data_IF_972461701968
#
_entry.id   IF_972461701968
#
_cell.length_a   1.000
_cell.length_b   1.000
_cell.length_c   1.000
_cell.angle_alpha   90.00
_cell.angle_beta   90.00
_cell.angle_gamma   90.00
#
_symmetry.space_group_name_H-M   'P 1'
#
loop_
_entity.id
_entity.type
_entity.pdbx_description
1 polymer ?
#
# COMPACT_ATOMS: atom_id res chain seq x y z
N UNK A 1 -14.19 -11.15 -8.67
CA UNK A 1 -13.56 -9.96 -7.72
C UNK A 1 -12.52 -9.75 -7.20
N UNK A 2 -11.10 -10.05 -7.19
CA UNK A 2 -10.52 -10.02 -6.33
C UNK A 2 -9.67 -9.18 -6.91
N UNK A 3 -9.07 -7.53 -6.30
CA UNK A 3 -8.09 -6.66 -6.65
C UNK A 3 -6.70 -6.79 -5.88
N UNK A 4 -5.80 -6.96 -6.59
CA UNK A 4 -4.27 -6.39 -5.57
C UNK A 4 -3.65 -5.78 -6.26
N UNK A 5 -3.23 -4.93 -5.55
CA UNK A 5 -2.42 -3.52 -5.89
C UNK A 5 -0.53 -4.21 -6.11
N UNK A 6 -0.08 -4.20 -7.04
CA UNK A 6 1.63 -4.17 -6.96
C UNK A 6 2.78 -3.22 -6.88
N UNK A 7 2.88 -2.62 -5.83
CA UNK A 7 3.64 -1.69 -5.35
C UNK A 7 4.63 -2.04 -4.56
N UNK A 8 5.79 -1.20 -4.89
CA UNK A 8 7.18 -1.07 -3.90
C UNK A 8 7.66 0.49 -4.57
N UNK A 9 8.19 1.46 -3.58
CA UNK A 9 8.33 2.86 -3.66
C UNK A 9 9.93 2.97 -4.12
N UNK A 10 10.36 1.90 -4.48
CA UNK A 10 11.83 1.65 -5.61
C UNK A 10 11.54 1.31 -6.83
N UNK A 11 12.30 2.58 -7.81
CA UNK A 11 12.21 2.48 -8.99
C UNK A 11 13.02 0.64 -9.17
N UNK A 12 12.49 0.15 -10.77
CA UNK A 12 12.98 -1.14 -10.94
C UNK A 12 13.24 -2.64 -10.21
N UNK A 13 12.24 -2.35 -9.50
CA UNK A 13 12.27 -3.23 -8.58
C UNK A 13 11.31 -4.70 -8.67
N UNK A 14 10.73 -4.39 -10.39
CA UNK A 14 9.93 -5.80 -10.67
C UNK A 14 8.21 -5.11 -10.73
N UNK A 15 7.57 -4.48 -10.49
CA UNK A 15 6.38 -3.87 -10.19
C UNK A 15 5.58 -4.52 -11.83
N UNK A 16 5.71 -3.70 -12.50
CA UNK A 16 5.12 -4.44 -13.80
C UNK A 16 5.91 -5.34 -14.58
N UNK A 17 6.86 -5.77 -14.29
CA UNK A 17 7.39 -7.26 -14.74
C UNK A 17 6.15 -8.37 -14.42
N UNK A 18 5.87 -7.87 -12.83
CA UNK A 18 5.13 -8.40 -12.23
C UNK A 18 3.50 -8.84 -12.66
N UNK A 19 3.08 -7.84 -12.51
CA UNK A 19 1.68 -7.29 -13.18
C UNK A 19 1.58 -7.99 -14.42
N UNK A 20 2.37 -7.30 -15.44
CA UNK A 20 1.94 -8.09 -16.83
C UNK A 20 1.99 -9.78 -16.60
N UNK A 21 3.02 -10.63 -15.51
CA UNK A 21 3.39 -12.16 -16.05
C UNK A 21 2.38 -12.46 -15.15
N UNK A 22 2.14 -12.00 -13.73
CA UNK A 22 1.05 -12.50 -12.98
C UNK A 22 -0.27 -12.67 -13.44
N UNK A 23 -0.79 -11.38 -14.38
CA UNK A 23 -2.28 -11.69 -14.86
C UNK A 23 -1.87 -12.66 -15.99
N UNK A 24 -1.17 -12.39 -17.33
CA UNK A 24 -0.78 -13.32 -17.97
C UNK A 24 -0.55 -15.23 -17.62
N UNK A 25 -0.48 -15.31 -16.26
CA UNK A 25 -0.13 -16.49 -15.47
C UNK A 25 -1.57 -17.19 -15.33
N UNK A 26 -2.51 -15.92 -14.75
CA UNK A 26 -4.19 -16.18 -13.91
C UNK A 26 -4.82 -16.34 -15.22
N UNK A 27 -4.36 -15.59 -16.40
CA UNK A 27 -5.07 -15.95 -17.18
C UNK A 27 -5.21 -17.20 -18.26
N UNK A 28 -4.05 -17.79 -18.06
CA UNK A 28 -3.51 -19.60 -18.50
C UNK A 28 -4.16 -20.36 -17.46
N UNK A 29 -3.81 -19.66 -15.84
CA UNK A 29 -5.18 -20.63 -15.11
C UNK A 29 -7.09 -20.69 -15.53
N UNK A 30 -6.85 -20.47 -16.27
CA UNK A 30 -8.88 -19.67 -17.15
C UNK A 30 -9.47 -19.03 -16.03
N UNK A 31 -8.57 -17.76 -15.35
CA UNK A 31 -9.34 -16.84 -14.61
C UNK A 31 -9.15 -15.45 -15.68
N UNK A 32 -10.84 -15.21 -15.64
CA UNK A 32 -11.07 -13.41 -16.31
C UNK A 32 -9.94 -12.34 -15.15
N UNK A 33 -8.98 -11.92 -16.17
CA UNK A 33 -7.96 -10.49 -15.24
C UNK A 33 -8.23 -9.23 -16.17
N UNK A 34 -7.94 -8.35 -15.43
CA UNK A 34 -8.32 -7.28 -16.40
C UNK A 34 -6.91 -6.52 -15.05
N UNK A 35 -5.33 -6.03 -15.84
CA UNK A 35 -4.23 -5.25 -15.99
C UNK A 35 -4.66 -3.78 -15.54
N UNK A 36 -4.81 -3.33 -14.84
CA UNK A 36 -4.71 -1.65 -14.62
C UNK A 36 -3.57 -0.73 -14.51
N UNK A 37 -3.41 -0.24 -15.35
CA UNK A 37 -2.03 0.95 -15.34
C UNK A 37 -1.90 1.72 -14.89
N UNK A 38 -1.35 2.24 -13.75
CA UNK A 38 -1.50 2.99 -13.09
C UNK A 38 -0.56 4.07 -12.91
N UNK A 39 0.61 3.46 -13.40
CA UNK A 39 2.16 4.26 -13.10
C UNK A 39 1.62 5.46 -14.73
N UNK A 40 2.45 6.39 -14.43
CA UNK A 40 1.91 7.61 -15.04
C UNK A 40 3.17 7.75 -16.77
N UNK A 41 4.67 6.42 -16.12
CA UNK A 41 5.54 5.82 -17.22
C UNK A 41 4.71 5.02 -17.98
N UNK A 42 3.38 4.29 -18.07
CA UNK A 42 2.73 3.45 -19.01
C UNK A 42 3.82 2.47 -19.14
N UNK A 43 4.53 1.76 -18.13
CA UNK A 43 5.24 0.92 -18.53
C UNK A 43 4.47 -0.50 -18.74
N UNK A 44 3.41 -0.80 -17.97
CA UNK A 44 2.50 -1.87 -18.42
C UNK A 44 2.27 -1.85 -19.90
N UNK A 45 1.39 -1.11 -20.33
CA UNK A 45 0.63 -0.37 -21.55
C UNK A 45 2.18 -1.00 -22.36
N UNK A 46 3.27 0.14 -22.35
CA UNK A 46 4.15 0.01 -23.81
C UNK A 46 4.66 -1.25 -23.57
N UNK A 47 4.80 -1.56 -22.44
CA UNK A 47 5.52 -3.53 -22.03
C UNK A 47 4.84 -4.54 -22.79
N UNK A 48 3.67 -4.05 -23.46
CA UNK A 48 2.42 -4.68 -24.05
C UNK A 48 1.93 -4.52 -25.48
N UNK A 49 2.96 -3.34 -25.98
CA UNK A 49 2.96 -2.13 -27.50
C UNK A 49 1.29 -1.80 -27.33
N UNK A 50 0.61 -1.26 -26.29
CA UNK A 50 -0.99 -1.08 -26.35
C UNK A 50 -1.03 0.25 -26.80
N UNK A 51 -1.59 0.56 -27.66
CA UNK A 51 -1.67 2.21 -27.65
C UNK A 51 -3.62 1.94 -27.72
N UNK A 52 -3.56 3.40 -27.15
CA UNK A 52 -4.80 3.95 -26.94
C UNK A 52 -5.20 5.19 -26.73
N UNK A 53 -6.18 5.85 -27.20
CA UNK A 53 -6.27 7.41 -27.10
C UNK A 53 -6.38 7.81 -26.10
N UNK A 54 -7.67 7.03 -25.52
CA UNK A 54 -8.13 7.25 -24.13
C UNK A 54 -7.75 6.19 -23.04
N UNK A 55 -7.60 6.89 -22.21
CA UNK A 55 -6.69 5.91 -21.19
C UNK A 55 -7.12 6.19 -20.04
N UNK A 56 -6.22 5.63 -18.63
CA UNK A 56 -6.97 5.94 -17.05
C UNK A 56 -7.08 7.04 -16.39
N UNK A 57 -6.77 8.09 -17.16
CA UNK A 57 -6.62 9.73 -16.67
C UNK A 57 -8.02 10.36 -17.45
N UNK A 58 -8.58 9.70 -18.95
CA UNK A 58 -9.89 9.82 -18.64
C UNK A 58 -10.63 9.44 -17.84
N UNK A 59 -10.85 8.33 -17.24
CA UNK A 59 -11.92 7.78 -16.49
C UNK A 59 -11.70 8.28 -14.97
N UNK A 60 -9.87 8.74 -14.22
CA UNK A 60 -10.18 9.24 -12.99
C UNK A 60 -10.48 10.72 -12.87
N UNK A 61 -9.83 11.89 -14.06
CA UNK A 61 -10.01 13.10 -14.07
C UNK A 61 -11.18 13.84 -14.12
N UNK A 62 -11.38 15.18 -13.34
CA UNK A 62 -12.85 15.73 -14.01
C UNK A 62 -12.22 17.05 -14.60
N UNK A 63 -10.91 17.42 -15.29
CA UNK A 63 -11.18 18.05 -15.75
C UNK A 63 -10.80 17.85 -17.83
N UNK A 64 -10.53 16.41 -17.83
CA UNK A 64 -10.27 16.12 -18.85
C UNK A 64 -11.69 16.77 -19.64
N UNK A 65 -11.32 16.81 -21.21
CA UNK A 65 -12.47 17.02 -22.10
C UNK A 65 -13.13 16.04 -22.65
N UNK A 66 -12.61 14.48 -22.53
CA UNK A 66 -13.20 13.31 -23.31
C UNK A 66 -12.95 12.37 -22.04
N UNK A 67 -14.08 12.74 -21.84
CA UNK A 67 -14.48 11.71 -20.39
C UNK A 67 -15.04 10.16 -20.38
N UNK A 68 -14.30 9.26 -20.25
CA UNK A 68 -14.27 7.71 -20.17
C UNK A 68 -15.03 7.32 -19.37
N UNK A 69 -15.58 6.29 -18.81
CA UNK A 69 -16.01 4.96 -18.07
C UNK A 69 -15.18 4.01 -18.41
N UNK A 70 -14.27 3.54 -17.62
CA UNK A 70 -13.71 2.50 -17.19
C UNK A 70 -13.56 1.10 -18.14
N UNK A 71 -14.80 1.18 -18.90
CA UNK A 71 -14.60 0.17 -20.18
C UNK A 71 -14.64 0.19 -21.22
N UNK A 72 -14.52 1.90 -21.42
CA UNK A 72 -14.25 2.16 -22.96
C UNK A 72 -12.76 2.41 -23.08
N UNK A 73 -12.25 2.67 -22.40
CA UNK A 73 -10.87 2.28 -22.45
C UNK A 73 -10.12 1.24 -22.24
N UNK A 74 -10.73 -0.24 -21.92
CA UNK A 74 -9.99 -1.60 -21.93
C UNK A 74 -9.63 -2.16 -22.99
N UNK A 75 -8.51 -2.50 -23.51
CA UNK A 75 -8.07 -3.35 -24.68
C UNK A 75 -7.88 -4.52 -24.18
N UNK A 76 -8.35 -5.56 -25.25
CA UNK A 76 -8.23 -7.21 -24.74
C UNK A 76 -6.07 -6.88 -25.10
N UNK A 77 -5.34 -8.28 -24.33
CA UNK A 77 -4.18 -8.18 -25.15
C UNK A 77 -4.12 -10.13 -25.25
N UNK A 78 -5.00 -10.94 -24.75
CA UNK A 78 -5.02 -12.57 -24.85
C UNK A 78 -6.13 -12.84 -24.63
N UNK A 79 -6.46 -14.75 -24.88
CA UNK A 79 -7.76 -14.76 -24.13
C UNK A 79 -7.51 -15.10 -22.46
N UNK A 80 -8.83 -14.40 -22.37
CA UNK A 80 -8.86 -13.95 -20.64
C UNK A 80 -8.00 -12.85 -20.40
N UNK A 81 -7.74 -12.20 -20.98
CA UNK A 81 -6.43 -11.20 -20.58
C UNK A 81 -6.84 -9.72 -21.12
N UNK A 82 -7.04 -8.79 -20.35
CA UNK A 82 -7.26 -7.58 -20.83
C UNK A 82 -6.39 -6.12 -20.43
N UNK A 83 -6.55 -5.05 -20.45
CA UNK A 83 -5.85 -3.84 -20.14
C UNK A 83 -6.60 -2.43 -20.09
N UNK A 84 -6.94 -1.91 -18.87
CA UNK A 84 -7.05 -0.31 -19.06
C UNK A 84 -5.78 0.52 -18.76
N UNK A 85 -5.34 0.93 -19.94
CA UNK A 85 -3.91 1.46 -20.37
C UNK A 85 -3.74 3.18 -19.59
N UNK A 86 -2.39 3.29 -19.60
CA UNK A 86 -1.82 4.57 -18.78
C UNK A 86 -1.39 5.54 -20.34
N UNK A 87 -1.24 6.35 -19.15
CA UNK A 87 -0.06 7.69 -20.21
C UNK A 87 0.26 9.03 -19.19
N UNK A 88 1.56 9.24 -20.28
CA UNK A 88 2.13 10.54 -19.50
C UNK A 88 1.14 11.61 -18.83
N UNK A 89 0.17 11.79 -19.68
CA UNK A 89 -1.00 12.77 -18.86
C UNK A 89 -1.49 12.45 -17.35
N UNK A 90 -1.17 11.30 -16.87
CA UNK A 90 -2.20 10.76 -15.77
C UNK A 90 -0.81 11.52 -14.65
N UNK A 91 0.44 12.05 -14.70
CA UNK A 91 0.92 12.95 -13.88
C UNK A 91 0.49 13.98 -13.59
N UNK A 92 -0.14 14.74 -14.46
CA UNK A 92 -1.27 16.12 -14.03
C UNK A 92 -2.41 15.68 -13.20
N UNK A 93 -2.68 14.67 -12.81
CA UNK A 93 -3.99 14.08 -11.86
C UNK A 93 -3.62 14.05 -10.78
N UNK A 94 -2.24 14.15 -10.15
CA UNK A 94 -1.42 14.65 -8.87
C UNK A 94 -1.98 15.39 -8.54
N UNK A 95 -1.98 16.44 -9.67
CA UNK A 95 -2.32 18.16 -9.26
C UNK A 95 -3.76 18.73 -9.10
N UNK A 96 -4.36 17.76 -10.18
CA UNK A 96 -5.73 18.17 -10.58
C UNK A 96 -6.71 17.66 -9.12
N UNK A 97 -6.24 16.53 -8.29
CA UNK A 97 -6.36 15.95 -6.91
C UNK A 97 -5.89 16.73 -6.09
N UNK A 98 -5.81 17.40 -6.15
CA UNK A 98 -4.98 18.89 -5.13
C UNK A 98 -5.95 19.11 -4.42
N UNK A 99 -6.12 19.12 -2.93
CA UNK A 99 -7.47 19.87 -2.27
C UNK A 99 -8.58 19.03 -2.29
N UNK A 100 -8.82 18.13 -2.96
CA UNK A 100 -9.73 17.67 -3.16
C UNK A 100 -10.32 16.53 -1.90
N UNK A 101 -11.73 16.79 -1.37
CA UNK A 101 -11.79 15.93 -0.52
C UNK A 101 -12.38 14.33 -1.28
N UNK A 102 -12.16 13.03 -0.67
CA UNK A 102 -12.34 11.45 -1.20
C UNK A 102 -11.34 11.31 -2.13
N UNK A 103 -10.04 11.80 -2.47
CA UNK A 103 -9.33 11.88 -3.71
C UNK A 103 -8.78 10.46 -3.74
N UNK A 104 -8.40 9.93 -2.37
CA UNK A 104 -8.08 9.05 -2.23
C UNK A 104 -8.85 7.87 -2.59
N UNK A 105 -9.86 7.92 -2.38
CA UNK A 105 -10.88 6.75 -2.64
C UNK A 105 -11.57 7.03 -4.50
N UNK A 106 -10.81 7.70 -5.17
CA UNK A 106 -11.15 7.72 -6.58
C UNK A 106 -11.00 6.63 -7.42
N UNK A 107 -10.13 6.07 -7.25
CA UNK A 107 -10.04 4.52 -8.19
C UNK A 107 -10.81 3.73 -7.60
N UNK A 108 -11.22 3.68 -6.42
CA UNK A 108 -12.28 2.59 -5.38
C UNK A 108 -13.56 3.03 -5.86
N UNK A 109 -14.16 4.22 -5.90
CA UNK A 109 -15.58 4.86 -5.91
C UNK A 109 -15.86 4.19 -7.61
N UNK A 110 -14.91 4.15 -8.91
CA UNK A 110 -15.19 3.40 -10.06
C UNK A 110 -14.98 1.91 -10.29
N UNK A 111 -14.46 1.52 -9.32
CA UNK A 111 -14.26 -0.59 -9.27
C UNK A 111 -15.82 -0.55 -8.60
N UNK A 112 -16.02 -0.25 -7.49
CA UNK A 112 -17.59 -0.21 -7.09
C UNK A 112 -18.74 0.42 -7.83
N UNK A 113 -18.81 1.27 -9.21
CA UNK A 113 -19.43 1.35 -9.90
C UNK A 113 -19.34 0.61 -11.29
N UNK A 114 -18.60 -0.53 -11.23
CA UNK A 114 -17.81 -1.25 -12.51
C UNK A 114 -18.24 -2.62 -12.38
N UNK A 115 -19.32 -2.76 -12.81
CA UNK A 115 -19.88 -3.89 -13.88
C UNK A 115 -19.34 -4.79 -14.42
N UNK A 116 -18.45 -6.36 -13.95
CA UNK A 116 -17.77 -6.71 -14.73
C UNK A 116 -17.36 -8.18 -14.49
N UNK A 117 -17.00 -9.06 -15.20
CA UNK A 117 -16.76 -10.28 -14.89
C UNK A 117 -15.21 -10.90 -14.38
N UNK A 118 -14.41 -9.90 -14.03
CA UNK A 118 -13.34 -10.28 -14.00
C UNK A 118 -13.00 -11.23 -12.82
N UNK A 119 -12.78 -12.07 -12.70
CA UNK A 119 -11.62 -13.11 -11.71
C UNK A 119 -11.16 -11.90 -10.63
N UNK A 120 -9.90 -11.63 -11.27
CA UNK A 120 -8.64 -10.76 -10.70
C UNK A 120 -8.71 -9.59 -11.77
N UNK A 121 -8.60 -8.13 -10.73
CA UNK A 121 -7.75 -7.02 -11.35
C UNK A 121 -6.42 -6.85 -10.89
N UNK A 122 -5.69 -6.76 -12.02
CA UNK A 122 -4.31 -5.88 -10.79
C UNK A 122 -3.78 -4.98 -11.00
N UNK A 123 -3.62 -3.90 -10.13
CA UNK A 123 -3.38 -2.73 -10.43
C UNK A 123 -1.59 -2.58 -10.89
N UNK A 124 -0.92 -2.20 -11.58
CA UNK A 124 0.57 -1.59 -11.66
C UNK A 124 0.86 -0.13 -11.28
N UNK A 125 1.60 -0.29 -9.89
CA UNK A 125 1.52 1.02 -9.48
C UNK A 125 2.65 1.75 -9.63
N UNK A 126 2.62 3.26 -9.74
CA UNK A 126 4.00 3.64 -9.99
C UNK A 126 4.82 3.91 -8.85
N UNK A 127 6.33 4.09 -9.24
CA UNK A 127 7.57 3.96 -8.46
C UNK A 127 7.49 5.25 -7.15
N UNK A 128 6.28 5.93 -6.60
CA UNK A 128 6.23 6.55 -5.23
C UNK A 128 5.11 6.24 -4.67
N UNK A 129 4.95 6.81 -3.52
CA UNK A 129 3.57 6.67 -2.76
C UNK A 129 2.65 7.86 -2.64
N UNK A 130 2.39 8.56 -3.80
CA UNK A 130 1.79 9.28 -4.17
C UNK A 130 0.38 9.40 -4.37
N UNK A 131 -0.69 10.11 -4.48
CA UNK A 131 -2.08 10.04 -4.64
C UNK A 131 -2.27 8.97 -5.53
N UNK A 132 -1.82 8.43 -6.67
CA UNK A 132 -1.86 7.50 -7.69
C UNK A 132 -1.72 5.89 -6.80
N UNK A 133 -0.70 5.75 -5.79
CA UNK A 133 -0.31 4.47 -5.12
C UNK A 133 -1.26 4.29 -3.82
N UNK A 134 -2.12 5.76 -3.47
CA UNK A 134 -2.93 5.32 -1.98
C UNK A 134 -3.92 5.18 -3.03
N UNK A 135 -4.41 5.31 -3.97
CA UNK A 135 -5.37 5.09 -4.94
C UNK A 135 -5.64 3.70 -5.36
N UNK A 136 -4.60 3.16 -5.59
CA UNK A 136 -4.48 1.73 -5.59
C UNK A 136 -4.90 0.95 -4.31
N UNK A 137 -4.00 1.23 -3.72
CA UNK A 137 -4.40 0.62 -1.97
C UNK A 137 -5.75 0.74 -1.74
N UNK A 138 -6.28 1.46 -1.86
CA UNK A 138 -7.57 1.85 -1.63
C UNK A 138 -8.67 1.10 -2.31
N UNK A 139 -8.43 1.29 -3.41
CA UNK A 139 -9.10 -0.01 -4.65
C UNK A 139 -8.80 -1.65 -4.25
N UNK A 140 -8.09 -1.57 -3.44
CA UNK A 140 -7.35 -3.10 -3.76
C UNK A 140 -7.98 -3.81 -2.34
N UNK A 141 -7.87 -4.95 -2.04
CA UNK A 141 -8.00 -6.25 -1.22
C UNK A 141 -6.90 -6.85 -0.92
N UNK A 142 -6.16 -6.86 -1.59
CA UNK A 142 -4.46 -7.42 -1.36
C UNK A 142 -3.56 -6.39 -2.42
N UNK A 143 -2.44 -6.61 -1.22
CA UNK A 143 -1.09 -5.70 -2.20
C UNK A 143 0.30 -6.68 -1.98
N UNK A 144 0.77 -7.12 -3.72
CA UNK A 144 1.82 -7.82 -4.11
C UNK A 144 2.90 -6.53 -3.75
N UNK A 145 3.76 -7.11 -2.77
CA UNK A 145 5.47 -6.43 -2.93
C UNK A 145 6.42 -7.10 -3.38
N UNK A 146 6.39 -6.91 -4.52
CA UNK A 146 8.19 -7.86 -5.26
C UNK A 146 9.18 -6.83 -4.39
N UNK A 147 9.81 -7.48 -3.87
CA UNK A 147 11.34 -7.63 -3.62
C UNK A 147 12.52 -8.07 -4.10
N UNK A 148 13.90 -7.37 -4.24
CA UNK A 148 15.00 -8.22 -4.60
C UNK A 148 15.19 -8.61 -3.14
N UNK A 149 16.02 -10.17 -3.50
CA UNK A 149 17.28 -10.86 -2.35
C UNK A 149 18.49 -9.56 -2.12
N UNK A 150 18.40 -8.33 -1.97
CA UNK A 150 19.08 -7.48 -1.19
C UNK A 150 18.75 -7.01 -0.16
N UNK A 151 20.45 -5.89 0.42
CA UNK A 151 20.06 -5.61 1.65
C UNK A 151 19.07 -4.13 1.71
N UNK A 152 18.91 -3.59 0.34
CA UNK A 152 18.34 -2.41 0.41
C UNK A 152 16.47 -2.73 0.38
N UNK A 153 16.91 -3.92 -0.31
CA UNK A 153 15.65 -4.27 -0.62
C UNK A 153 14.67 -5.17 0.88
N UNK A 154 15.51 -5.01 1.93
CA UNK A 154 14.45 -4.96 3.54
C UNK A 154 14.62 -3.88 4.28
N UNK A 155 15.25 -3.18 3.71
CA UNK A 155 15.55 -1.68 4.96
C UNK A 155 13.85 -0.87 4.23
N UNK A 156 13.73 -0.84 2.57
CA UNK A 156 13.27 -0.14 2.06
C UNK A 156 11.49 -1.05 2.60
N UNK A 157 11.71 -2.18 2.62
CA UNK A 157 10.16 -3.23 2.69
C UNK A 157 9.86 -2.67 4.10
N UNK A 158 11.23 -2.61 4.94
CA UNK A 158 9.76 -1.92 5.98
C UNK A 158 9.37 -0.81 6.64
N UNK A 159 10.43 0.20 5.88
CA UNK A 159 9.61 1.64 5.58
C UNK A 159 8.44 1.28 4.80
N UNK A 160 7.97 0.44 3.46
CA UNK A 160 6.92 0.45 2.79
C UNK A 160 6.12 -0.21 4.20
N UNK A 161 5.95 -0.96 4.39
CA UNK A 161 4.95 -1.18 5.10
C UNK A 161 4.30 -0.86 6.16
N UNK A 162 5.45 0.32 7.05
CA UNK A 162 4.97 1.33 7.68
C UNK A 162 3.87 1.97 7.32
N UNK A 163 4.33 2.59 6.11
CA UNK A 163 3.54 3.71 5.29
C UNK A 163 2.05 3.21 4.82
N UNK A 164 2.21 1.79 4.46
CA UNK A 164 1.01 1.02 4.38
C UNK A 164 0.06 1.34 4.98
N UNK A 165 0.85 0.66 6.10
CA UNK A 165 -0.05 0.88 7.82
C UNK A 165 -0.93 2.14 7.95
N UNK A 166 0.17 3.44 8.27
CA UNK A 166 -0.61 4.72 8.09
C UNK A 166 -1.79 4.92 6.63
N UNK A 167 -1.78 4.34 6.03
CA UNK A 167 -2.57 4.17 4.66
C UNK A 167 -3.71 3.26 5.32
N UNK A 168 -3.58 1.97 5.53
CA UNK A 168 -4.82 1.42 6.24
C UNK A 168 -5.76 2.05 7.53
N UNK A 169 -4.44 3.00 8.30
CA UNK A 169 -5.61 3.04 9.70
C UNK A 169 -6.13 4.64 9.31
N UNK A 170 -5.72 5.37 8.29
CA UNK A 170 -6.07 6.90 8.03
C UNK A 170 -7.94 6.27 6.90
N UNK A 171 -7.84 5.48 6.61
CA UNK A 171 -8.57 5.06 5.13
C UNK A 171 -9.62 4.20 5.75
N UNK A 172 -9.45 3.98 7.46
CA UNK A 172 -10.00 2.44 7.62
C UNK A 172 -10.23 1.18 6.72
N UNK A 173 -9.23 1.07 5.85
CA UNK A 173 -9.05 0.32 4.92
C UNK A 173 -8.18 -0.97 5.32
N UNK A 174 -9.18 -2.33 5.20
CA UNK A 174 -8.40 -3.43 5.59
C UNK A 174 -7.82 -4.36 4.60
N UNK A 175 -6.56 -4.21 3.73
CA UNK A 175 -5.74 -4.66 2.84
C UNK A 175 -4.43 -5.81 3.29
N UNK A 176 -4.72 -6.68 2.80
CA UNK A 176 -4.04 -7.79 2.97
C UNK A 176 -2.17 -7.63 2.62
N UNK A 177 -1.32 -7.51 3.22
CA UNK A 177 0.04 -7.59 2.06
C UNK A 177 0.56 -8.98 2.40
N UNK A 178 1.37 -9.14 1.25
CA UNK A 178 1.98 -10.42 0.74
C UNK A 178 3.67 -9.76 0.06
N UNK A 179 4.57 -10.18 0.32
CA UNK A 179 5.84 -10.19 -0.48
C UNK A 179 6.65 -11.07 -0.90
N UNK A 180 6.47 -11.02 -2.13
CA UNK A 180 7.45 -11.75 -3.14
C UNK A 180 8.45 -11.66 -3.72
N UNK A 181 9.62 -12.42 -3.55
CA UNK A 181 10.92 -12.39 -3.54
C UNK A 181 11.23 -12.41 -4.97
N UNK A 182 11.71 -11.41 -5.94
CA UNK A 182 11.44 -11.23 -7.55
C UNK A 182 13.35 -11.59 -7.45
N UNK A 183 14.27 -11.60 -8.82
CA UNK A 183 15.35 -11.95 -9.79
C UNK A 183 15.82 -12.45 -8.44
N UNK A 184 15.77 -13.45 -8.59
CA UNK A 184 16.40 -14.52 -7.24
C UNK A 184 17.27 -15.50 -8.33
N UNK A 185 19.10 -15.17 -7.64
CA UNK A 185 19.73 -15.68 -8.46
C UNK A 185 20.24 -16.88 -7.68
N UNK A 186 19.63 -18.04 -7.80
CA UNK A 186 20.15 -19.56 -7.05
C UNK A 186 21.59 -19.96 -6.85
N UNK A 187 22.42 -19.41 -8.03
CA UNK A 187 23.98 -19.19 -8.02
C UNK A 187 24.58 -18.97 -7.37
N UNK A 188 24.04 -17.60 -6.65
CA UNK A 188 24.38 -16.66 -5.79
C UNK A 188 24.30 -16.67 -3.91
N UNK A 189 25.59 -16.97 -3.10
CA UNK A 189 25.70 -17.62 -1.57
C UNK A 189 24.75 -15.89 -0.83
N UNK A 190 24.94 -15.09 -1.30
CA UNK A 190 24.17 -13.56 -1.02
C UNK A 190 22.43 -13.91 -1.25
N UNK A 191 22.36 -14.20 -1.98
CA UNK A 191 21.01 -13.99 -2.26
C UNK A 191 19.93 -15.33 -1.24
N UNK A 192 20.61 -16.39 -1.36
CA UNK A 192 20.28 -17.28 0.56
C UNK A 192 20.64 -16.20 1.50
N UNK A 193 21.66 -15.64 1.69
CA UNK A 193 21.80 -15.31 3.26
C UNK A 193 20.54 -14.09 3.25
N UNK A 194 20.06 -13.57 2.13
CA UNK A 194 19.29 -12.20 2.27
C UNK A 194 17.71 -12.62 1.91
N UNK A 195 17.51 -14.17 1.50
CA UNK A 195 16.44 -14.61 1.78
C UNK A 195 15.99 -15.65 2.96
N UNK A 196 17.11 -15.23 3.76
CA UNK A 196 16.89 -16.39 4.83
C UNK A 196 16.47 -15.33 6.53
N UNK A 197 17.07 -13.77 6.12
CA UNK A 197 16.55 -12.99 6.66
C UNK A 197 15.05 -11.86 5.98
N UNK A 198 14.68 -12.42 4.43
CA UNK A 198 13.48 -11.84 4.36
C UNK A 198 12.46 -12.96 5.08
N UNK A 199 12.48 -13.90 5.18
CA UNK A 199 11.98 -15.13 6.02
C UNK A 199 11.71 -14.89 7.29
N UNK A 200 12.83 -14.52 7.80
CA UNK A 200 12.72 -14.50 9.66
C UNK A 200 12.24 -13.06 9.71
N UNK A 201 11.78 -12.15 8.72
CA UNK A 201 11.28 -11.28 9.27
C UNK A 201 10.01 -10.80 8.70
N UNK A 202 9.54 -11.14 7.46
CA UNK A 202 8.70 -11.13 7.30
C UNK A 202 7.88 -12.72 6.83
N UNK A 203 8.34 -13.59 7.85
CA UNK A 203 7.30 -15.01 7.99
C UNK A 203 5.90 -15.22 6.94
N UNK A 204 5.02 -14.38 8.12
CA UNK A 204 3.59 -14.60 7.56
C UNK A 204 3.08 -13.80 6.39
N UNK A 205 3.84 -12.96 5.84
CA UNK A 205 3.57 -12.00 5.02
C UNK A 205 3.89 -12.65 3.40
N UNK A 206 5.44 -13.69 4.10
CA UNK A 206 6.13 -14.14 2.56
C UNK A 206 5.29 -14.78 1.83
N UNK A 207 5.44 -14.78 0.60
CA UNK A 207 4.62 -16.15 -0.41
C UNK A 207 5.62 -16.93 -0.60
N UNK A 208 5.10 -18.34 -0.89
CA UNK A 208 6.33 -19.76 -1.09
C UNK A 208 6.79 -19.51 -2.20
N UNK A 209 6.24 -18.83 -3.13
CA UNK A 209 7.21 -18.84 -4.88
C UNK A 209 8.18 -17.86 -4.82
N UNK A 210 8.86 -17.81 -5.50
CA UNK A 210 10.02 -17.11 -5.53
C UNK A 210 10.03 -17.09 -7.30
N UNK A 211 10.49 -15.84 -7.71
CA UNK A 211 11.00 -15.73 -9.10
C UNK A 211 12.12 -15.12 -9.25
N UNK A 212 12.73 -15.96 -10.40
CA UNK A 212 14.21 -16.00 -10.22
C UNK A 212 14.42 -15.19 -11.34
N UNK A 213 16.22 -15.21 -11.33
CA UNK A 213 16.72 -14.05 -12.41
C UNK A 213 16.26 -14.87 -13.89
N UNK A 214 15.55 -13.76 -15.11
CA UNK A 214 15.51 -14.89 -16.26
C UNK A 214 15.86 -13.70 -17.45
N UNK A 215 16.25 -14.26 -18.21
CA UNK A 215 16.24 -12.78 -19.36
C UNK A 215 14.85 -12.90 -20.43
N UNK A 216 14.53 -13.97 -20.34
CA UNK A 216 13.36 -14.33 -21.26
C UNK A 216 11.82 -13.66 -20.70
N UNK A 217 11.93 -12.70 -19.42
CA UNK A 217 10.79 -11.72 -18.89
C UNK A 217 11.64 -10.38 -19.35
N UNK A 218 12.55 -9.94 -19.83
CA UNK A 218 12.26 -8.59 -20.44
C UNK A 218 12.26 -8.91 -21.84
N UNK A 219 13.01 -9.77 -22.56
CA UNK A 219 12.88 -10.14 -23.89
C UNK A 219 11.76 -10.03 -24.54
N UNK A 220 10.62 -10.64 -23.22
CA UNK A 220 9.35 -10.64 -24.02
C UNK A 220 8.58 -9.23 -24.04
N UNK A 221 9.42 -8.16 -22.71
CA UNK A 221 8.66 -6.97 -22.45
C UNK A 221 9.28 -6.19 -23.53
N UNK A 222 10.47 -6.48 -24.30
CA UNK A 222 10.54 -5.65 -25.30
C UNK A 222 10.01 -6.67 -26.39
N UNK A 223 9.81 -7.26 -26.52
CA UNK A 223 8.97 -7.46 -27.73
C UNK A 223 7.49 -7.44 -27.79
N UNK A 224 7.09 -6.23 -26.53
CA UNK A 224 5.29 -5.85 -26.54
C UNK A 224 4.65 -7.26 -26.02
N UNK A 225 4.95 -8.34 -25.43
CA UNK A 225 4.07 -9.41 -25.30
C UNK A 225 4.45 -9.98 -23.62
N UNK A 226 4.00 -10.93 -23.26
CA UNK A 226 4.38 -11.49 -21.87
C UNK A 226 4.56 -12.58 -21.70
N UNK A 227 5.72 -13.57 -20.54
CA UNK A 227 6.25 -13.98 -20.89
C UNK A 227 5.75 -15.68 -21.41
N UNK A 228 4.24 -15.69 -21.56
CA UNK A 228 4.01 -16.87 -21.96
C UNK A 228 3.64 -17.13 -23.55
N UNK A 229 3.17 -15.74 -23.84
CA UNK A 229 3.60 -15.45 -25.54
C UNK A 229 5.16 -15.31 -25.95
N UNK A 230 6.10 -15.59 -25.31
CA UNK A 230 7.54 -15.27 -26.04
C UNK A 230 8.09 -16.46 -25.41
N UNK A 231 7.93 -17.29 -24.30
CA UNK A 231 8.47 -18.66 -23.92
C UNK A 231 7.86 -18.99 -23.23
N UNK A 232 6.44 -19.87 -23.37
CA UNK A 232 5.89 -20.38 -22.07
C UNK A 232 6.47 -21.78 -21.35
N UNK A 233 7.35 -21.89 -21.66
CA UNK A 233 8.46 -23.45 -21.26
C UNK A 233 9.61 -22.86 -20.26
N UNK A 234 10.33 -21.17 -20.60
CA UNK A 234 10.89 -20.92 -19.62
C UNK A 234 11.21 -20.82 -18.49
N UNK A 235 12.01 -20.78 -17.01
CA UNK A 235 11.90 -20.80 -15.81
C UNK A 235 10.82 -19.29 -15.21
N UNK A 236 11.24 -18.75 -15.83
CA UNK A 236 9.70 -17.06 -15.48
C UNK A 236 8.17 -17.53 -15.78
N UNK A 237 7.93 -18.14 -16.88
CA UNK A 237 6.83 -19.10 -16.86
C UNK A 237 5.97 -19.51 -16.15
N UNK A 238 7.37 -20.66 -15.40
CA UNK A 238 6.97 -21.57 -14.93
C UNK A 238 7.11 -21.04 -13.29
N UNK A 239 7.68 -19.80 -13.01
CA UNK A 239 7.84 -19.28 -11.92
C UNK A 239 6.69 -18.37 -11.49
N UNK A 240 6.34 -17.37 -12.49
CA UNK A 240 4.70 -17.51 -12.39
C UNK A 240 3.35 -17.77 -12.48
N UNK A 241 3.45 -19.14 -13.06
CA UNK A 241 2.73 -20.03 -13.05
C UNK A 241 2.19 -20.88 -12.14
N UNK A 242 3.16 -21.07 -10.77
CA UNK A 242 3.56 -21.48 -9.74
C UNK A 242 2.87 -20.08 -8.58
N UNK A 243 3.14 -18.75 -8.89
CA UNK A 243 2.58 -18.11 -8.54
C UNK A 243 1.22 -17.66 -8.35
N UNK A 244 0.72 -17.87 -9.58
CA UNK A 244 -0.82 -17.65 -9.91
C UNK A 244 -1.40 -18.77 -9.53
N UNK A 245 -1.00 -19.84 -9.68
CA UNK A 245 -1.63 -21.18 -8.63
C UNK A 245 -1.34 -21.51 -7.12
N UNK A 246 -0.62 -20.40 -6.84
CA UNK A 246 -0.58 -20.24 -5.10
C UNK A 246 -2.01 -19.36 -4.54
N UNK A 247 -2.11 -17.72 -5.70
CA UNK A 247 -2.78 -17.29 -5.28
C UNK A 247 -4.45 -17.90 -5.05
N UNK A 248 -4.66 -18.67 -6.65
CA UNK A 248 -6.00 -19.51 -6.57
C UNK A 248 -6.10 -20.53 -5.51
N UNK A 249 -4.77 -21.05 -4.92
CA UNK A 249 -5.27 -22.51 -3.60
C UNK A 249 -5.32 -21.19 -2.44
N UNK A 250 -5.10 -19.61 -2.38
CA UNK A 250 -5.20 -18.98 -1.23
C UNK A 250 -7.09 -18.62 -1.15
N UNK A 251 -7.13 -18.28 -2.78
CA UNK A 251 -9.04 -17.71 -2.73
C UNK A 251 -10.00 -19.17 -2.56
N UNK A 252 -8.92 -20.78 -2.34
CA UNK A 252 -9.83 -21.70 -2.21
C UNK A 252 -9.78 -22.18 -0.42
N UNK A 253 -8.98 -21.62 -0.03
CA UNK A 253 -8.76 -21.69 1.19
C UNK A 253 -9.06 -21.27 2.56
N UNK A 254 -9.60 -19.90 2.05
CA UNK A 254 -10.80 -18.93 2.82
C UNK A 254 -11.96 -19.21 3.09
N UNK A 255 -12.67 -20.57 2.44
CA UNK A 255 -13.78 -20.95 3.41
C UNK A 255 -13.20 -21.87 4.13
N UNK A 256 -13.98 -21.98 5.29
CA UNK A 256 -13.51 -22.56 6.65
C UNK A 256 -13.35 -23.86 6.55
N UNK A 257 -11.73 -24.13 6.89
CA UNK A 257 -11.41 -25.72 7.22
C UNK A 257 -9.69 -25.31 7.86
N UNK A 258 -9.86 -24.49 8.76
CA UNK A 258 -8.85 -24.58 10.19
C UNK A 258 -8.61 -26.07 10.62
N UNK A 259 -7.95 -27.06 9.82
CA UNK A 259 -7.39 -28.32 10.27
C UNK A 259 -6.22 -27.74 10.71
N UNK A 260 -5.95 -28.33 12.02
CA UNK A 260 -4.22 -28.68 12.84
C UNK A 260 -2.87 -29.38 12.07
N UNK A 261 -1.63 -28.90 12.02
CA UNK A 261 -0.78 -29.58 11.66
C UNK A 261 0.40 -29.20 12.64
N UNK A 262 0.48 -30.59 13.75
CA UNK A 262 1.11 -30.53 14.91
C UNK A 262 2.88 -30.34 14.42
N UNK A 263 3.39 -29.47 15.41
CA UNK A 263 4.81 -29.12 14.85
C UNK A 263 5.77 -30.06 16.26
N UNK A 264 6.62 -30.83 15.37
CA UNK A 264 7.53 -31.40 16.31
C UNK A 264 9.12 -30.84 16.38
N UNK A 265 9.31 -30.31 17.49
CA UNK A 265 11.00 -29.63 16.92
C UNK A 265 12.11 -30.86 16.86
N UNK A 266 13.03 -30.23 16.00
CA UNK A 266 14.32 -30.49 16.14
C UNK A 266 15.44 -30.03 17.03
N UNK A 267 16.76 -30.91 17.07
CA UNK A 267 17.67 -30.48 18.34
C UNK A 267 18.90 -28.95 17.93
N UNK A 268 19.08 -28.25 18.70
CA UNK A 268 20.37 -27.87 18.34
C UNK A 268 21.96 -28.47 18.10
N UNK A 269 22.59 -28.31 18.23
CA UNK A 269 23.80 -27.12 18.11
C UNK A 269 24.85 -26.73 17.16
N UNK A 270 26.05 -26.19 16.96
CA UNK A 270 26.50 -25.44 18.08
C UNK A 270 27.99 -24.18 16.61
N UNK A 271 28.23 -23.24 17.84
CA UNK A 271 29.98 -22.70 17.45
C UNK A 271 30.67 -22.45 16.17
N UNK A 272 30.88 -21.29 15.89
CA UNK A 272 32.06 -20.59 15.89
C UNK A 272 33.37 -20.94 14.78
N UNK A 273 34.11 -20.39 14.39
CA UNK A 273 35.02 -19.06 14.95
C UNK A 273 35.96 -18.57 13.81
N UNK A 274 36.66 -17.27 14.25
CA UNK A 274 37.44 -16.60 13.88
C UNK A 274 37.17 -15.81 12.37
N UNK A 275 38.37 -14.82 12.34
CA UNK A 275 38.30 -13.78 11.06
C UNK A 275 39.25 -13.80 11.13
N UNK A 276 39.70 -13.28 9.74
CA UNK A 276 41.03 -12.93 9.01
C UNK A 276 40.64 -11.68 8.24
N UNK A 277 41.60 -10.25 8.35
CA UNK A 277 41.95 -9.31 7.16
C UNK A 277 42.89 -9.68 6.08
N UNK A 278 42.54 -8.96 4.67
CA UNK A 278 43.33 -8.70 4.07
C UNK A 278 43.03 -6.83 3.20
N UNK A 279 43.51 -6.11 2.57
CA UNK A 279 43.29 -4.77 2.41
C UNK A 279 43.28 -4.43 0.89
N UNK A 280 43.19 -3.49 0.45
CA UNK A 280 42.85 -3.44 -1.00
C UNK A 280 44.10 -2.88 -1.75
N UNK A 281 44.25 -2.81 -2.96
CA UNK A 281 43.70 -1.16 -3.48
C UNK A 281 42.78 -0.89 -4.52
N UNK A 282 42.58 0.31 -4.66
CA UNK A 282 41.48 0.61 -5.85
C UNK A 282 42.19 1.27 -6.69
N UNK A 283 41.43 1.79 -8.03
CA UNK A 283 41.94 2.70 -8.56
C UNK A 283 40.10 3.62 -8.59
N UNK A 284 40.37 5.11 -8.70
CA UNK A 284 39.08 5.60 -8.84
C UNK A 284 38.82 6.90 -10.22
N UNK A 285 37.68 7.05 -10.50
CA UNK A 285 37.30 7.95 -11.33
C UNK A 285 36.05 8.94 -11.08
N UNK A 286 35.75 9.56 -11.49
CA UNK A 286 34.91 10.78 -10.86
C UNK A 286 33.60 11.16 -11.78
N UNK A 287 32.44 10.97 -10.96
CA UNK A 287 31.58 11.81 -11.27
C UNK A 287 30.33 12.47 -9.94
N UNK A 288 29.65 13.54 -10.52
CA UNK A 288 28.76 13.98 -8.84
C UNK A 288 27.82 13.68 -9.13
N UNK A 289 27.43 12.57 -9.18
CA UNK A 289 26.06 12.03 -8.50
C UNK A 289 25.56 12.12 -6.85
N UNK A 290 24.65 13.14 -6.71
CA UNK A 290 24.26 12.69 -4.98
C UNK A 290 23.64 11.58 -4.65
N UNK A 291 24.31 11.61 -3.79
CA UNK A 291 24.19 9.79 -3.00
C UNK A 291 22.90 9.63 -2.40
N UNK A 292 22.36 8.57 -2.71
CA UNK A 292 20.71 7.84 -2.33
C UNK A 292 20.48 8.54 -1.27
N UNK A 293 21.41 8.46 -0.19
CA UNK A 293 21.11 9.05 0.99
C UNK A 293 20.99 10.21 1.21
N UNK A 294 21.86 11.58 0.57
CA UNK A 294 21.20 12.71 0.36
C UNK A 294 19.84 13.21 -0.05
N UNK A 295 19.66 12.09 -0.82
CA UNK A 295 18.40 12.55 -1.58
C UNK A 295 16.98 12.05 -0.92
N UNK A 296 17.32 10.95 -0.21
CA UNK A 296 16.90 10.25 0.90
C UNK A 296 15.84 11.27 2.13
N UNK A 297 17.69 11.99 2.45
CA UNK A 297 17.43 13.06 3.72
C UNK A 297 16.56 14.48 3.02
N UNK A 298 16.86 14.84 1.99
CA UNK A 298 16.21 15.75 1.12
C UNK A 298 14.17 15.37 0.89
N UNK A 299 14.09 14.08 0.88
CA UNK A 299 12.80 13.61 0.72
C UNK A 299 12.43 13.80 2.00
N UNK A 300 12.66 13.23 2.78
CA UNK A 300 12.19 13.16 4.50
C UNK A 300 12.29 14.30 5.08
N UNK A 301 12.88 15.54 4.57
CA UNK A 301 12.66 16.84 5.25
C UNK A 301 11.30 17.68 4.32
N UNK A 302 11.29 17.52 3.38
CA UNK A 302 10.31 17.93 2.44
C UNK A 302 9.00 17.24 2.77
N UNK A 303 9.01 15.58 3.30
CA UNK A 303 7.88 14.72 4.12
C UNK A 303 7.60 16.00 5.08
N UNK A 304 8.12 15.66 5.82
CA UNK A 304 8.40 16.63 7.00
C UNK A 304 7.65 17.98 7.43
N UNK A 305 8.49 18.79 6.16
CA UNK A 305 7.78 20.37 6.16
C UNK A 305 5.79 19.90 5.47
N UNK A 306 5.78 19.01 4.72
CA UNK A 306 4.34 18.79 3.82
C UNK A 306 3.24 18.01 4.99
N UNK A 307 3.87 17.21 6.34
CA UNK A 307 2.91 16.61 6.88
C UNK A 307 2.75 17.56 7.77
N UNK A 308 1.09 17.15 8.32
CA UNK A 308 0.54 18.41 9.14
C UNK A 308 0.72 17.79 11.15
N UNK A 309 1.54 18.87 11.18
CA UNK A 309 2.17 18.64 13.01
C UNK A 309 0.75 18.24 13.77
N UNK A 310 0.88 16.96 14.07
CA UNK A 310 -0.14 16.97 15.41
C UNK A 310 0.12 17.01 16.87
N UNK A 311 -0.22 17.54 17.51
CA UNK A 311 -0.47 18.00 18.84
C UNK A 311 -0.87 16.78 19.51
N UNK A 312 -0.13 16.59 20.40
CA UNK A 312 -0.27 15.44 21.48
C UNK A 312 -1.96 16.09 22.77
N UNK A 313 -2.67 16.16 22.96
CA UNK A 313 -3.88 17.02 23.05
C UNK A 313 -4.53 16.08 24.06
N UNK A 314 -4.08 16.49 25.81
CA UNK A 314 -4.66 15.79 27.29
C UNK A 314 -6.09 16.23 27.19
N UNK A 315 -7.48 16.03 27.09
CA UNK A 315 -8.49 16.54 27.73
C UNK A 315 -8.98 15.70 28.62
N UNK A 316 -9.41 16.40 29.98
CA UNK A 316 -10.02 14.86 31.04
C UNK A 316 -10.95 16.29 31.74
N UNK A 317 -12.25 15.35 32.83
CA UNK A 317 -13.09 15.38 33.45
C UNK A 317 -13.14 14.83 34.45
N UNK A 318 -13.26 16.02 36.13
CA UNK A 318 -13.61 15.59 36.93
C UNK A 318 -14.91 14.53 37.25
N UNK A 319 -15.07 13.47 36.91
CA UNK A 319 -16.22 13.04 37.47
C UNK A 319 -16.02 11.68 38.36
N UNK A 320 -15.76 11.52 39.64
CA UNK A 320 -15.59 10.51 40.87
C UNK A 320 -16.32 9.23 40.71
N UNK A 321 -18.19 9.50 40.51
CA UNK A 321 -18.67 8.81 41.00
C UNK A 321 -19.63 8.02 39.85
N UNK A 322 -18.77 8.73 38.33
CA UNK A 322 -19.42 8.18 36.80
C UNK A 322 -18.91 6.50 37.07
N UNK A 323 -19.31 6.18 35.96
CA UNK A 323 -19.13 4.54 35.63
C UNK A 323 -18.15 4.31 34.57
N UNK A 324 -18.47 5.52 33.59
CA UNK A 324 -18.12 5.44 32.28
C UNK A 324 -18.24 6.58 31.56
N UNK A 325 -17.13 7.45 31.09
CA UNK A 325 -16.85 8.26 29.98
C UNK A 325 -16.52 7.82 28.57
N UNK A 326 -16.69 8.65 27.77
CA UNK A 326 -16.30 8.91 26.48
C UNK A 326 -16.06 10.28 26.53
N UNK A 327 -15.14 9.90 25.16
CA UNK A 327 -14.79 11.61 24.45
C UNK A 327 -15.45 11.32 23.26
N UNK A 328 -16.53 12.69 22.85
CA UNK A 328 -17.08 12.94 21.52
C UNK A 328 -16.75 14.44 21.20
N UNK A 329 -16.41 14.58 19.39
CA UNK A 329 -16.50 16.02 19.03
C UNK A 329 -16.20 16.09 17.76
N UNK A 330 -15.62 16.56 16.94
CA UNK A 330 -15.29 16.88 15.15
C UNK A 330 -14.58 15.67 14.81
N UNK A 331 -13.67 15.75 16.04
CA UNK A 331 -12.31 14.57 15.56
C UNK A 331 -12.65 13.26 15.37
N UNK A 332 -14.12 12.67 15.54
CA UNK A 332 -14.40 11.27 15.68
C UNK A 332 -15.74 11.41 15.42
N UNK A 333 -16.38 12.32 14.52
CA UNK A 333 -17.43 12.76 14.12
C UNK A 333 -18.52 12.26 15.05
N UNK A 334 -18.26 12.58 16.65
CA UNK A 334 -19.06 12.60 17.60
C UNK A 334 -19.62 11.32 17.70
N UNK A 335 -18.99 10.11 17.70
CA UNK A 335 -19.30 8.77 17.54
C UNK A 335 -19.13 8.78 19.20
N UNK A 336 -19.94 7.47 19.78
CA UNK A 336 -19.02 7.03 21.08
C UNK A 336 -19.19 5.73 21.29
N UNK A 337 -17.92 5.05 21.50
CA UNK A 337 -17.31 3.80 21.11
C UNK A 337 -16.59 3.69 22.57
N UNK A 338 -16.16 1.91 22.61
CA UNK A 338 -15.06 1.85 23.22
C UNK A 338 -13.90 2.56 22.93
N UNK A 339 -13.52 2.86 21.67
CA UNK A 339 -12.31 3.60 21.54
C UNK A 339 -12.08 4.95 21.61
N UNK A 340 -13.28 5.24 21.61
CA UNK A 340 -13.61 6.92 22.66
C UNK A 340 -13.47 6.83 23.78
N UNK A 341 -13.82 5.31 24.96
CA UNK A 341 -13.81 5.45 25.99
C UNK A 341 -12.11 6.37 26.84
N UNK A 342 -12.90 7.15 28.12
CA UNK A 342 -11.54 7.59 28.80
C UNK A 342 -11.00 6.84 29.47
N UNK A 343 -9.81 7.12 30.30
CA UNK A 343 -9.23 6.49 31.38
C UNK A 343 -9.33 7.17 33.19
N UNK A 344 -9.93 6.42 33.58
CA UNK A 344 -10.04 6.90 35.09
C UNK A 344 -8.58 7.16 36.01
N UNK A 345 -8.60 8.08 36.55
CA UNK A 345 -7.41 8.46 37.46
C UNK A 345 -7.92 9.08 38.82
N UNK A 346 -7.75 8.46 40.29
CA UNK A 346 -8.26 9.30 41.18
C UNK A 346 -9.40 10.26 41.02
N UNK A 347 -10.59 9.94 40.16
CA UNK A 347 -12.21 10.33 39.98
C UNK A 347 -11.54 11.00 38.82
N UNK A 348 -10.71 11.69 38.28
CA UNK A 348 -10.35 12.25 36.89
C UNK A 348 -10.36 11.24 36.02
N UNK A 349 -11.30 11.74 34.84
CA UNK A 349 -11.02 10.99 33.64
C UNK A 349 -10.36 11.33 32.77
N UNK A 350 -9.32 10.24 31.82
CA UNK A 350 -8.26 11.43 30.80
C UNK A 350 -8.48 10.07 29.47
N UNK A 351 -8.18 11.27 28.31
CA UNK A 351 -7.72 11.18 27.63
C UNK A 351 -6.96 11.85 26.40
N UNK A 352 -5.54 11.34 25.76
CA UNK A 352 -4.74 11.98 24.95
C UNK A 352 -5.35 11.50 23.36
N UNK A 353 -5.49 12.61 23.17
CA UNK A 353 -5.58 12.74 20.99
C UNK A 353 -4.63 13.28 20.07
N UNK A 354 -4.60 13.09 19.16
CA UNK A 354 -3.40 13.65 18.29
C UNK A 354 -4.34 14.29 17.18
N UNK A 355 -4.47 16.04 17.85
CA UNK A 355 -5.49 16.44 16.78
C UNK A 355 -4.10 17.72 15.51
N UNK A 356 -4.74 17.78 14.53
CA UNK A 356 -4.12 18.82 13.68
C UNK A 356 -4.31 20.36 14.19
N UNK A 357 -3.58 21.36 13.60
CA UNK A 357 -3.66 22.42 13.77
C UNK A 357 -4.94 22.86 12.91
N UNK A 358 -5.56 23.53 13.85
CA UNK A 358 -7.40 23.59 14.01
C UNK A 358 -8.24 23.82 14.91
N UNK A 359 -9.65 24.27 14.86
CA UNK A 359 -10.23 24.09 16.08
C UNK A 359 -11.52 23.62 16.07
N UNK A 360 -11.45 22.60 16.87
CA UNK A 360 -12.70 21.61 17.13
C UNK A 360 -13.22 21.75 18.07
N UNK A 361 -14.69 21.48 18.20
CA UNK A 361 -15.42 21.39 19.22
C UNK A 361 -15.84 20.01 19.35
N UNK A 362 -15.86 19.67 21.35
CA UNK A 362 -15.82 18.56 21.82
C UNK A 362 -16.97 18.37 23.09
N UNK A 363 -17.41 17.17 23.27
CA UNK A 363 -18.31 17.21 24.86
C UNK A 363 -17.72 16.19 25.26
N UNK A 364 -17.67 15.70 27.01
CA UNK A 364 -17.55 14.28 27.30
C UNK A 364 -19.54 13.70 27.32
N UNK A 365 -19.30 12.06 27.28
CA UNK A 365 -20.35 11.34 27.68
C UNK A 365 -20.26 11.00 28.77
N UNK A 366 -20.91 11.30 29.89
CA UNK A 366 -21.24 10.91 31.72
C UNK A 366 -22.21 9.58 31.43
N UNK A 367 -22.29 8.76 31.87
CA UNK A 367 -23.56 7.19 31.73
C UNK A 367 -24.09 8.01 31.24
N UNK A 368 -23.89 8.55 29.79
CA UNK A 368 -24.72 8.13 29.05
C UNK A 368 -25.49 9.46 28.55
N UNK A 369 -24.82 10.39 29.38
CA UNK A 369 -25.36 12.15 29.54
C UNK A 369 -24.42 12.85 28.90
N UNK A 370 -24.64 14.06 27.61
CA UNK A 370 -23.63 14.54 26.83
C UNK A 370 -23.68 16.15 27.80
N UNK A 371 -22.47 15.97 28.18
CA UNK A 371 -21.76 17.21 29.39
C UNK A 371 -20.64 17.73 28.93
N UNK A 372 -20.81 19.26 28.88
CA UNK A 372 -20.00 20.42 28.15
C UNK A 372 -18.67 20.08 29.29
N UNK A 373 -17.27 20.54 28.75
CA UNK A 373 -15.98 20.88 29.63
C UNK A 373 -16.20 21.75 30.64
N UNK A 374 -16.35 21.35 31.96
CA UNK A 374 -16.64 22.38 32.80
C UNK A 374 -15.37 23.31 33.16
N UNK A 375 -14.60 22.93 32.32
CA UNK A 375 -13.05 23.88 33.00
C UNK A 375 -12.52 24.53 32.29
N UNK A 376 -12.80 24.10 30.40
CA UNK A 376 -13.01 24.95 29.60
C UNK A 376 -13.74 26.64 29.38
N UNK A 377 -13.38 27.13 29.40
CA UNK A 377 -14.24 28.69 28.93
C UNK A 377 -14.60 28.91 27.33
N UNK A 378 -13.82 28.45 26.82
CA UNK A 378 -14.29 27.81 25.45
C UNK A 378 -14.93 27.54 24.39
N UNK A 379 -16.18 28.24 24.49
CA UNK A 379 -17.43 27.51 23.65
C UNK A 379 -17.83 27.83 22.65
N UNK A 380 -18.81 27.13 21.91
CA UNK A 380 -19.34 27.34 20.89
C UNK A 380 -20.81 27.00 20.70
N UNK A 381 -22.01 27.54 20.23
CA UNK A 381 -23.29 27.25 19.90
C UNK A 381 -23.78 26.59 19.04
N UNK A 382 -24.28 25.25 19.15
CA UNK A 382 -24.23 24.01 18.09
C UNK A 382 -25.42 24.16 17.53
N UNK A 383 -25.76 23.70 16.26
CA UNK A 383 -27.08 24.02 15.73
C UNK A 383 -28.17 23.25 16.27
N UNK A 384 -28.21 22.74 17.58
CA UNK A 384 -29.26 22.50 18.70
C UNK A 384 -29.50 23.17 19.84
N UNK A 385 -29.03 24.44 19.78
CA UNK A 385 -28.92 25.84 20.38
C UNK A 385 -28.56 24.92 22.31
N UNK A 386 -27.50 24.16 22.23
CA UNK A 386 -26.78 23.78 23.30
C UNK A 386 -25.49 24.31 23.28
N UNK A 387 -24.13 24.26 24.14
CA UNK A 387 -22.58 24.12 23.81
C UNK A 387 -22.00 23.30 23.49
N UNK A 388 -21.06 23.47 22.94
CA UNK A 388 -20.46 22.51 22.99
C UNK A 388 -18.82 23.05 23.23
N UNK A 389 -18.09 22.14 23.77
CA UNK A 389 -16.69 23.48 24.24
C UNK A 389 -15.24 23.02 23.09
N UNK A 390 -14.42 24.16 23.28
CA UNK A 390 -13.74 24.11 21.68
C UNK A 390 -12.10 23.92 22.12
N UNK A 391 -11.93 23.44 21.34
CA UNK A 391 -10.02 23.59 21.65
C UNK A 391 -9.50 23.63 20.36
N UNK A 392 -8.88 24.43 20.49
CA UNK A 392 -8.40 25.12 19.16
C UNK A 392 -6.36 24.78 19.28
N UNK A 393 -5.82 24.37 18.28
CA UNK A 393 -4.66 23.73 18.41
C UNK A 393 -3.95 24.82 17.55
N UNK A 394 -3.22 25.66 17.49
CA UNK A 394 -2.62 26.54 16.56
C UNK A 394 -1.13 26.18 16.22
N UNK A 395 -0.97 26.71 14.47
CA UNK A 395 -0.17 26.12 13.90
C UNK A 395 1.22 26.64 14.20
N UNK A 396 2.35 26.10 14.01
CA UNK A 396 3.89 26.50 14.66
C UNK A 396 4.25 26.94 13.85
#
# INVERSE_FOLDING_TARGET
MRTISITNQKGGCGKTTTAINLAAALATNNKKVLIIDLDPQAHATLGLNIKADLNIYNVLSKMTKEKAQLKDIIKNIGQNLDIAPSGIVLSTLEQELSGEIGRESRLWDILQGFKNDYDYILIDCPPNLGILTINAIRASSEIIIPVEASRFSLEGLSQLTDIINLVKERLSHKVQEQVLVVNFDSRLQHSFKMMARIKSTFSKKLLKTIVHVNVKLKEAQNQGTHVFGHDKYCRGAKDYFSLARELITQETAKPGMAAEEVAKPKPATAKKEVVAKVKAPAPAANTAEMSSEQIAEQMIEAIRKEVPKFSETILSVYAPDAREVFLAGDFNQWEVSEETRMTQHNGTWVKTIKLAPGRYRYRFVIDGKWVEDPSNPEKELNPYGQMDSLVEINPW
#
